data_IF_595575503873
#
_entry.id   IF_595575503873
#
_cell.length_a   1.000
_cell.length_b   1.000
_cell.length_c   1.000
_cell.angle_alpha   90.00
_cell.angle_beta   90.00
_cell.angle_gamma   90.00
#
_symmetry.space_group_name_H-M   'P 1'
#
loop_
_entity.id
_entity.type
_entity.pdbx_description
1 polymer ?
#
# COMPACT_ATOMS: atom_id res chain seq x y z
N UNK A 1 -7.70 18.06 -6.31
CA UNK A 1 -8.78 18.92 -4.98
C UNK A 1 -7.47 19.01 -3.85
N UNK A 2 -7.08 20.28 -3.11
CA UNK A 2 -6.68 20.82 -2.24
C UNK A 2 -7.03 21.05 -1.14
N UNK A 3 -7.23 20.87 0.53
CA UNK A 3 -7.67 21.22 1.54
C UNK A 3 -6.82 21.51 2.40
N UNK A 4 -6.81 22.86 3.63
CA UNK A 4 -6.24 22.76 4.55
C UNK A 4 -6.62 22.20 5.99
N UNK A 5 -8.37 22.86 5.37
CA UNK A 5 -8.64 21.95 6.92
C UNK A 5 -10.12 21.14 6.82
N UNK A 6 -10.44 20.80 5.92
CA UNK A 6 -11.56 20.07 5.30
C UNK A 6 -11.51 18.64 4.78
N UNK A 7 -12.59 17.84 4.87
CA UNK A 7 -12.27 16.88 4.28
C UNK A 7 -12.44 16.29 2.64
N UNK A 8 -11.83 15.59 2.50
CA UNK A 8 -11.71 15.76 0.72
C UNK A 8 -12.89 13.81 0.61
N UNK A 9 -13.81 14.11 0.07
CA UNK A 9 -14.57 12.85 -0.51
C UNK A 9 -14.48 12.52 -1.54
N UNK A 10 -14.85 12.32 -2.89
CA UNK A 10 -14.45 11.57 -4.50
C UNK A 10 -15.28 9.62 -4.11
N UNK A 11 -16.30 9.96 -5.21
CA UNK A 11 -17.32 9.14 -5.34
C UNK A 11 -17.93 8.47 -6.59
N UNK A 12 -17.86 7.19 -7.30
CA UNK A 12 -18.04 7.27 -8.58
C UNK A 12 -18.02 8.10 -9.69
N UNK A 13 -16.65 8.13 -9.77
CA UNK A 13 -15.60 8.93 -10.84
C UNK A 13 -14.76 8.16 -11.42
N UNK A 14 -14.78 8.54 -12.79
CA UNK A 14 -14.04 7.87 -13.57
C UNK A 14 -13.15 9.10 -14.76
N UNK A 15 -11.76 9.59 -14.22
CA UNK A 15 -10.76 10.40 -14.63
C UNK A 15 -9.32 10.01 -14.96
N UNK A 16 -8.97 10.82 -15.96
CA UNK A 16 -7.38 10.43 -16.14
C UNK A 16 -6.29 10.91 -14.95
N UNK A 17 -6.41 11.64 -14.16
CA UNK A 17 -5.54 11.65 -13.22
C UNK A 17 -6.32 12.40 -11.86
N UNK A 18 -6.29 11.89 -10.72
CA UNK A 18 -6.70 12.44 -9.87
C UNK A 18 -6.00 12.81 -8.58
N UNK A 19 -5.71 13.96 -7.61
CA UNK A 19 -5.09 14.75 -7.14
C UNK A 19 -5.98 14.49 -5.68
N UNK A 20 -5.84 14.21 -4.59
CA UNK A 20 -6.47 14.86 -3.40
C UNK A 20 -5.66 15.03 -2.23
N UNK A 21 -5.22 16.08 -2.17
CA UNK A 21 -4.42 16.90 -0.82
C UNK A 21 -5.48 17.55 0.63
N UNK A 22 -4.98 17.31 1.62
CA UNK A 22 -5.51 17.71 3.07
C UNK A 22 -4.41 17.76 4.00
N UNK A 23 -4.02 18.90 4.26
CA UNK A 23 -3.61 18.97 5.92
C UNK A 23 -4.05 18.38 7.20
N UNK A 24 -5.20 18.85 7.17
CA UNK A 24 -5.74 18.53 8.54
C UNK A 24 -6.75 17.52 8.57
N UNK A 25 -7.92 17.47 6.93
CA UNK A 25 -8.74 16.57 7.01
C UNK A 25 -8.64 15.21 6.19
N UNK A 26 -9.65 14.18 6.76
CA UNK A 26 -9.62 13.02 5.88
C UNK A 26 -9.78 13.00 4.50
N UNK A 27 -8.70 12.17 3.62
CA UNK A 27 -9.28 11.52 2.37
C UNK A 27 -9.94 10.67 1.82
N UNK A 28 -11.28 11.05 1.74
CA UNK A 28 -11.79 9.33 1.53
C UNK A 28 -12.45 9.14 -0.17
N UNK A 29 -12.00 8.27 -0.74
CA UNK A 29 -12.23 7.95 -2.12
C UNK A 29 -12.95 6.66 -2.43
N UNK A 30 -13.76 6.69 -2.76
CA UNK A 30 -14.73 5.18 -3.20
C UNK A 30 -15.12 5.11 -4.77
N UNK A 31 -15.01 4.04 -4.97
CA UNK A 31 -15.79 3.60 -6.61
C UNK A 31 -14.96 4.20 -7.76
N UNK A 32 -13.42 4.64 -7.66
CA UNK A 32 -13.10 5.35 -8.35
C UNK A 32 -12.20 4.62 -9.82
N UNK A 33 -12.52 5.14 -10.79
CA UNK A 33 -12.11 4.22 -12.31
C UNK A 33 -10.29 5.89 -12.74
N UNK A 34 -8.96 5.47 -12.34
CA UNK A 34 -8.12 6.34 -12.74
C UNK A 34 -7.72 5.62 -14.02
N UNK A 35 -7.93 6.23 -15.62
CA UNK A 35 -6.78 5.68 -16.13
C UNK A 35 -4.96 6.08 -16.46
N UNK A 36 -4.99 6.87 -15.47
CA UNK A 36 -3.51 7.43 -15.24
C UNK A 36 -2.73 7.55 -14.12
N UNK A 37 -2.94 8.53 -12.93
CA UNK A 37 -1.95 8.38 -11.34
C UNK A 37 -3.79 9.19 -10.59
N UNK A 38 -3.36 8.21 -9.35
CA UNK A 38 -4.13 8.39 -8.38
C UNK A 38 -3.38 8.83 -6.86
N UNK A 39 -3.34 9.97 -6.88
CA UNK A 39 -2.35 10.46 -5.92
C UNK A 39 -3.38 11.35 -4.69
N UNK A 40 -3.42 10.65 -3.42
CA UNK A 40 -3.82 10.92 -2.21
C UNK A 40 -3.16 10.65 -1.12
N UNK A 41 -3.21 12.36 -0.59
CA UNK A 41 -2.70 12.62 0.55
C UNK A 41 -3.25 13.41 1.28
N UNK A 42 -2.79 12.96 2.98
CA UNK A 42 -3.19 13.77 4.03
C UNK A 42 -1.87 14.05 5.01
N UNK A 43 -1.61 15.10 5.79
CA UNK A 43 -1.01 15.38 6.74
C UNK A 43 -1.13 14.83 8.33
N UNK A 44 -2.40 15.32 8.45
CA UNK A 44 -3.10 14.51 9.71
C UNK A 44 -4.16 14.02 9.57
N UNK A 45 -4.70 13.71 8.19
CA UNK A 45 -5.84 13.00 8.98
C UNK A 45 -5.57 11.74 8.12
N UNK A 46 -6.86 10.90 8.13
CA UNK A 46 -6.39 9.04 7.51
C UNK A 46 -7.08 9.34 5.61
N UNK A 47 -6.25 8.50 5.39
CA UNK A 47 -6.32 8.29 3.53
C UNK A 47 -7.44 7.04 3.53
N UNK A 48 -8.16 6.87 2.64
CA UNK A 48 -9.23 5.51 2.96
C UNK A 48 -10.07 5.41 1.43
N UNK A 49 -8.94 4.58 0.47
CA UNK A 49 -9.82 4.55 -0.54
C UNK A 49 -10.26 3.01 -1.15
N UNK A 50 -11.23 2.68 -1.18
CA UNK A 50 -12.14 1.28 -1.33
C UNK A 50 -12.60 1.20 -3.20
N UNK A 51 -12.78 0.63 -3.40
CA UNK A 51 -13.17 -0.11 -5.06
C UNK A 51 -12.86 0.87 -5.66
N UNK A 52 -11.04 0.85 -5.87
CA UNK A 52 -10.33 1.90 -6.98
C UNK A 52 -9.66 0.91 -7.49
N UNK A 53 -9.54 1.17 -9.27
CA UNK A 53 -9.09 0.93 -10.48
C UNK A 53 -8.21 1.44 -10.89
N UNK A 54 -6.44 1.95 -10.75
CA UNK A 54 -5.65 2.44 -11.02
C UNK A 54 -4.74 2.02 -12.00
N UNK A 55 -3.99 2.55 -12.73
CA UNK A 55 -2.48 2.42 -13.45
C UNK A 55 -1.67 2.74 -12.51
N UNK A 56 -1.63 3.60 -11.79
CA UNK A 56 -0.46 4.06 -11.13
C UNK A 56 -0.97 4.87 -9.91
N UNK A 57 -0.94 3.86 -8.17
CA UNK A 57 -1.46 4.47 -7.36
C UNK A 57 -0.18 5.00 -6.49
N UNK A 58 -0.28 6.38 -5.65
CA UNK A 58 0.33 7.20 -4.79
C UNK A 58 -0.09 7.72 -3.91
N UNK A 59 0.41 7.46 -2.54
CA UNK A 59 -0.34 7.88 -1.27
C UNK A 59 0.92 8.25 -0.50
N UNK A 60 0.06 9.37 0.20
CA UNK A 60 1.66 9.85 1.52
C UNK A 60 0.94 10.36 2.80
N UNK A 61 1.39 9.57 3.82
CA UNK A 61 0.48 10.71 5.38
C UNK A 61 1.68 10.56 5.85
N UNK A 62 1.38 11.77 6.67
CA UNK A 62 2.74 11.67 7.88
C UNK A 62 2.07 11.20 9.35
N UNK A 63 0.55 11.54 9.63
CA UNK A 63 -0.04 11.28 10.82
C UNK A 63 -0.96 10.89 10.33
N UNK A 64 -1.85 9.41 10.47
CA UNK A 64 -3.22 9.12 10.35
C UNK A 64 -3.12 7.46 9.55
N UNK A 65 -3.91 6.73 9.31
CA UNK A 65 -4.11 5.78 8.96
C UNK A 65 -4.05 5.76 7.14
N UNK A 66 -3.50 4.96 6.94
CA UNK A 66 -3.39 4.71 5.18
C UNK A 66 -4.09 3.36 4.87
N UNK A 67 -5.00 3.54 4.05
CA UNK A 67 -5.71 2.19 3.64
C UNK A 67 -6.41 2.36 2.46
N UNK A 68 -6.25 1.59 1.20
CA UNK A 68 -6.47 1.06 -0.07
C UNK A 68 -7.05 -0.62 -0.31
N UNK A 69 -7.58 -0.69 -0.77
CA UNK A 69 -8.51 -1.76 -1.23
C UNK A 69 -9.06 -1.48 -2.81
N UNK A 70 -8.41 -2.37 -3.56
CA UNK A 70 -8.71 -2.45 -4.95
C UNK A 70 -7.35 -2.96 -5.98
N UNK A 71 -7.77 -2.42 -6.93
CA UNK A 71 -6.60 -2.57 -8.19
C UNK A 71 -5.67 -1.77 -8.69
N UNK A 72 -4.63 -1.83 -8.51
CA UNK A 72 -3.70 -0.42 -9.45
C UNK A 72 -2.35 -1.53 -9.66
N UNK A 73 -2.34 -0.57 -10.50
CA UNK A 73 -0.49 -1.11 -11.37
C UNK A 73 0.38 -1.01 -10.56
N UNK A 74 1.08 -0.01 -10.54
CA UNK A 74 2.46 0.32 -9.68
C UNK A 74 1.67 0.90 -8.33
N UNK A 75 2.29 0.97 -7.19
CA UNK A 75 1.84 1.03 -6.07
C UNK A 75 3.01 1.83 -5.13
N UNK A 76 2.84 2.88 -4.74
CA UNK A 76 3.93 3.91 -3.80
C UNK A 76 3.38 4.43 -2.63
N UNK A 77 3.77 3.84 -1.51
CA UNK A 77 3.06 4.64 -0.15
C UNK A 77 4.07 4.92 0.18
N UNK A 78 3.82 6.44 1.57
CA UNK A 78 4.75 7.21 2.27
C UNK A 78 4.32 6.74 3.18
N UNK A 79 4.74 6.62 4.52
CA UNK A 79 3.71 6.85 5.87
C UNK A 79 5.33 7.31 6.81
N UNK A 80 5.13 8.77 7.44
CA UNK A 80 5.86 8.79 8.71
C UNK A 80 5.59 7.92 10.48
N UNK A 81 4.23 8.08 10.53
CA UNK A 81 3.05 7.47 11.77
C UNK A 81 2.17 7.29 11.53
N UNK A 82 1.95 6.31 11.69
CA UNK A 82 0.44 5.39 11.23
C UNK A 82 0.42 4.09 10.66
N UNK A 83 -0.70 3.51 10.71
CA UNK A 83 -0.49 2.08 9.92
C UNK A 83 -0.96 2.27 8.43
N UNK A 84 -0.73 1.41 7.70
CA UNK A 84 -0.91 0.85 6.71
C UNK A 84 -1.19 0.20 5.90
N UNK A 85 -2.75 -0.05 5.71
CA UNK A 85 -3.16 -1.61 5.06
C UNK A 85 -3.60 -1.22 3.65
N UNK A 86 -3.04 -2.20 3.08
CA UNK A 86 -3.06 -2.44 1.73
C UNK A 86 -3.40 -4.00 1.14
N UNK A 87 -4.67 -3.58 0.56
CA UNK A 87 -5.54 -4.68 -0.03
C UNK A 87 -5.30 -4.50 -1.34
N UNK A 88 -4.86 -5.58 -2.36
CA UNK A 88 -4.54 -5.96 -3.99
C UNK A 88 -5.36 -7.08 -4.34
N UNK A 89 -6.13 -6.75 -4.77
CA UNK A 89 -6.75 -7.85 -5.21
C UNK A 89 -6.29 -8.33 -6.74
N UNK A 90 -5.30 -8.06 -7.53
CA UNK A 90 -4.09 -8.46 -8.31
C UNK A 90 -3.28 -7.26 -8.02
N UNK A 91 -1.93 -8.73 -8.53
CA UNK A 91 -0.36 -7.73 -8.74
C UNK A 91 -0.56 -7.48 -10.51
N UNK A 92 -0.23 -6.16 -10.35
CA UNK A 92 -0.31 -6.10 -12.07
C UNK A 92 1.42 -5.32 -12.51
N UNK A 93 1.83 -4.99 -11.36
CA UNK A 93 3.02 -4.28 -11.15
C UNK A 93 3.90 -3.71 -9.81
N UNK A 94 4.82 -3.14 -9.60
CA UNK A 94 5.98 -2.82 -8.61
C UNK A 94 4.95 -2.58 -7.31
N UNK A 95 5.51 -2.99 -6.38
CA UNK A 95 4.58 -1.94 -4.85
C UNK A 95 5.83 -1.61 -4.06
N UNK A 96 5.73 -0.66 -3.67
CA UNK A 96 6.71 0.41 -2.53
C UNK A 96 6.12 0.68 -1.69
N UNK A 97 6.31 0.14 -0.38
CA UNK A 97 5.54 0.47 0.64
C UNK A 97 6.61 1.39 1.80
N UNK A 98 7.01 2.21 2.39
CA UNK A 98 7.97 2.85 3.34
C UNK A 98 7.51 3.25 4.46
N UNK A 99 7.85 2.92 5.70
CA UNK A 99 7.37 3.93 7.19
C UNK A 99 8.42 4.18 7.49
N UNK A 100 8.39 4.99 8.85
CA UNK A 100 8.82 5.63 9.82
C UNK A 100 8.88 4.80 11.14
N UNK A 101 7.41 5.14 10.97
CA UNK A 101 6.57 4.21 12.41
C UNK A 101 5.60 3.91 12.39
N UNK A 102 4.85 2.64 12.28
CA UNK A 102 3.83 1.96 12.34
C UNK A 102 4.03 0.71 11.01
N UNK A 103 2.86 -0.34 11.63
CA UNK A 103 2.78 -1.87 11.08
C UNK A 103 2.25 -1.24 9.43
N UNK A 104 2.69 -2.23 8.93
CA UNK A 104 2.70 -2.30 7.50
C UNK A 104 1.94 -3.80 7.03
N UNK A 105 0.72 -3.69 6.49
CA UNK A 105 -0.20 -4.94 6.48
C UNK A 105 -0.29 -4.68 4.78
N UNK A 106 0.14 -5.97 3.81
CA UNK A 106 -0.01 -5.82 2.60
C UNK A 106 -0.71 -7.41 2.22
N UNK A 107 -2.23 -7.23 1.92
CA UNK A 107 -2.96 -8.23 1.15
C UNK A 107 -2.85 -8.22 -0.03
N UNK A 108 -2.48 -9.78 -1.18
CA UNK A 108 -2.22 -9.91 -2.24
C UNK A 108 -2.70 -11.30 -2.50
N UNK A 109 -3.49 -11.14 -3.57
CA UNK A 109 -4.01 -12.11 -4.40
C UNK A 109 -2.93 -13.43 -4.12
N UNK A 110 -3.69 -14.55 -3.99
CA UNK A 110 -2.78 -16.09 -3.28
C UNK A 110 -1.90 -16.58 -4.58
N UNK A 111 -2.13 -16.39 -6.09
CA UNK A 111 -1.57 -17.12 -7.33
C UNK A 111 -0.64 -15.26 -7.51
N UNK A 112 -0.11 -14.34 -6.67
CA UNK A 112 0.77 -13.94 -7.30
C UNK A 112 1.87 -14.28 -7.25
N UNK A 113 3.14 -13.70 -7.97
CA UNK A 113 3.90 -14.16 -8.13
C UNK A 113 4.87 -12.92 -8.17
N UNK A 114 5.73 -12.37 -7.37
CA UNK A 114 6.67 -11.49 -7.41
C UNK A 114 8.28 -11.54 -6.09
N UNK A 115 8.86 -10.98 -5.90
CA UNK A 115 9.79 -10.64 -5.88
C UNK A 115 10.10 -9.88 -4.39
N UNK A 116 9.73 -10.58 -3.75
CA UNK A 116 9.66 -9.65 -1.76
C UNK A 116 11.10 -9.00 -1.32
N UNK A 117 11.24 -8.08 -0.91
CA UNK A 117 12.12 -7.21 0.10
C UNK A 117 11.57 -6.61 0.96
N UNK A 118 11.38 -6.91 2.08
CA UNK A 118 10.79 -7.01 3.30
C UNK A 118 12.11 -6.27 4.66
N UNK A 119 12.32 -5.00 5.06
CA UNK A 119 12.90 -5.01 5.94
C UNK A 119 12.31 -3.86 7.25
N UNK A 120 12.68 -4.31 8.20
CA UNK A 120 12.54 -3.33 9.82
C UNK A 120 13.78 -3.39 10.28
N UNK A 121 14.07 -2.29 11.18
CA UNK A 121 15.00 -1.68 12.12
C UNK A 121 14.92 -2.18 13.03
N UNK A 122 13.31 -2.22 13.29
CA UNK A 122 12.74 -2.78 14.80
C UNK A 122 11.67 -3.15 14.50
N UNK A 123 11.17 -4.39 14.72
CA UNK A 123 10.20 -4.88 14.54
C UNK A 123 10.00 -6.21 14.39
N UNK A 124 8.84 -7.12 13.92
CA UNK A 124 8.80 -8.69 13.19
C UNK A 124 8.45 -8.69 11.63
N UNK A 125 9.02 -9.22 10.93
CA UNK A 125 8.09 -9.70 9.58
C UNK A 125 7.37 -10.72 9.06
N UNK A 126 6.09 -10.80 9.10
CA UNK A 126 5.39 -12.15 8.95
C UNK A 126 4.71 -12.37 7.41
N UNK A 127 4.90 -13.70 6.94
CA UNK A 127 4.80 -14.17 5.72
C UNK A 127 3.74 -14.96 6.32
N UNK A 128 2.83 -14.73 5.75
CA UNK A 128 1.15 -15.94 5.69
C UNK A 128 0.87 -16.00 4.68
N UNK A 129 0.61 -17.38 4.23
CA UNK A 129 0.59 -18.16 2.69
C UNK A 129 1.07 -18.32 1.79
N UNK A 130 2.18 -17.60 1.80
CA UNK A 130 2.80 -17.63 0.67
C UNK A 130 4.37 -18.71 1.51
N UNK A 131 4.98 -19.57 0.13
CA UNK A 131 6.33 -19.88 0.41
C UNK A 131 6.93 -19.11 -0.75
N UNK A 132 8.52 -19.60 0.44
CA UNK A 132 9.43 -18.11 -0.09
C UNK A 132 10.47 -19.77 -1.10
N UNK A 133 10.79 -19.15 -2.12
CA UNK A 133 12.10 -19.83 -2.88
C UNK A 133 13.29 -18.88 -3.38
N UNK A 134 14.12 -19.71 -2.70
CA UNK A 134 15.25 -19.33 -2.57
C UNK A 134 15.90 -17.86 -1.81
N UNK A 135 15.04 -17.90 -0.85
CA UNK A 135 15.27 -16.50 -0.02
C UNK A 135 16.13 -16.53 1.20
N UNK A 136 16.22 -15.36 1.69
CA UNK A 136 17.42 -15.32 3.01
C UNK A 136 16.92 -14.30 3.91
N UNK A 137 16.40 -14.35 4.96
CA UNK A 137 16.08 -14.37 6.50
C UNK A 137 17.02 -14.49 7.42
N UNK A 138 16.80 -13.17 7.92
CA UNK A 138 17.61 -12.34 8.73
C UNK A 138 16.72 -12.07 9.74
N UNK A 139 17.11 -11.27 11.47
CA UNK A 139 16.30 -10.19 11.91
C UNK A 139 16.59 -8.67 11.04
N UNK A 140 15.08 -8.90 11.18
CA UNK A 140 14.25 -7.52 10.25
C UNK A 140 14.74 -7.30 8.79
N UNK A 141 15.04 -8.71 8.51
CA UNK A 141 15.21 -8.60 6.80
C UNK A 141 14.45 -10.05 6.28
N UNK A 142 13.60 -10.43 5.17
CA UNK A 142 13.21 -11.08 4.98
C UNK A 142 13.49 -11.15 3.22
N UNK A 143 13.88 -11.61 1.92
CA UNK A 143 14.05 -11.68 0.79
C UNK A 143 13.80 -12.96 0.42
N UNK A 144 13.06 -12.99 -1.09
CA UNK A 144 12.68 -13.86 -1.39
C UNK A 144 11.75 -14.27 -2.91
N UNK A 145 11.89 -15.33 -3.39
CA UNK A 145 10.72 -15.64 -4.48
C UNK A 145 9.57 -16.13 -4.30
N UNK A 146 8.34 -15.52 -4.42
CA UNK A 146 6.91 -15.94 -4.02
C UNK A 146 6.27 -16.19 -5.44
N UNK A 147 6.01 -17.59 -5.63
CA UNK A 147 5.48 -18.33 -6.93
C UNK A 147 6.53 -18.06 -7.85
N UNK A 148 8.05 -18.48 -7.87
CA UNK A 148 8.64 -18.36 -9.50
C UNK A 148 9.23 -16.61 -9.44
N UNK A 149 8.73 -16.05 -9.06
CA UNK A 149 8.74 -14.43 -8.78
C UNK A 149 8.53 -13.65 -10.15
N UNK A 150 8.70 -12.05 -9.83
CA UNK A 150 8.20 -11.35 -11.27
C UNK A 150 8.40 -9.79 -10.15
N UNK A 151 7.25 -9.39 -10.32
CA UNK A 151 7.28 -8.15 -9.89
C UNK A 151 7.96 -7.38 -8.41
N UNK A 152 8.72 -6.45 -8.19
CA UNK A 152 9.24 -6.20 -7.11
C UNK A 152 8.11 -5.92 -6.12
N UNK A 153 8.22 -6.68 -5.15
CA UNK A 153 7.47 -6.10 -3.69
C UNK A 153 8.67 -5.56 -2.72
N UNK A 154 8.26 -4.26 -2.55
CA UNK A 154 9.20 -3.50 -1.63
C UNK A 154 9.15 -2.72 -0.71
N UNK A 155 8.87 -3.66 0.77
CA UNK A 155 8.73 -2.70 1.90
C UNK A 155 9.56 -2.52 2.99
N UNK A 156 9.79 -1.32 3.19
CA UNK A 156 10.96 -0.92 4.37
C UNK A 156 10.40 -0.03 5.69
N UNK A 157 9.93 -0.35 6.65
CA UNK A 157 9.90 0.60 7.90
C UNK A 157 10.87 0.39 8.67
N UNK A 158 10.54 1.51 9.58
CA UNK A 158 12.06 1.84 10.76
C UNK A 158 11.78 0.95 12.22
N UNK A 159 10.59 1.53 12.52
CA UNK A 159 9.48 0.99 13.33
C UNK A 159 8.11 0.55 13.29
N UNK A 160 8.30 -0.94 13.54
CA UNK A 160 6.67 -1.25 13.27
C UNK A 160 7.00 -3.07 12.70
N UNK A 161 5.96 -3.58 13.08
CA UNK A 161 5.93 -4.87 11.82
C UNK A 161 5.24 -5.00 10.41
N UNK A 162 6.31 -5.45 9.95
CA UNK A 162 5.10 -5.63 8.41
C UNK A 162 4.92 -7.28 8.06
N UNK A 163 3.35 -7.23 7.76
CA UNK A 163 2.90 -8.55 7.73
C UNK A 163 2.24 -8.62 6.04
N UNK A 164 3.20 -9.55 5.71
CA UNK A 164 2.41 -9.70 4.33
C UNK A 164 1.81 -11.38 3.91
N UNK A 165 0.23 -10.92 3.51
CA UNK A 165 -0.96 -12.58 4.03
C UNK A 165 -1.57 -12.30 2.21
N UNK A 166 -2.16 -13.68 2.42
CA UNK A 166 -2.98 -13.70 1.04
C UNK A 166 -4.27 -13.27 1.18
N UNK A 167 -4.95 -12.62 0.09
CA UNK A 167 -5.93 -12.36 0.25
C UNK A 167 -7.02 -13.06 0.12
N UNK A 168 -7.69 -13.93 0.84
CA UNK A 168 -8.41 -15.12 0.45
C UNK A 168 -9.74 -15.33 -0.08
N UNK A 169 -10.08 -14.02 -0.17
CA UNK A 169 -11.18 -13.76 -1.38
C UNK A 169 -11.13 -14.58 -2.75
N UNK A 170 -11.90 -15.43 -2.86
CA UNK A 170 -11.53 -16.27 -4.10
C UNK A 170 -12.96 -16.01 -4.43
#
# INVERSE_FOLDING_TARGET
>A
VNSVSGDITAEKMECNNFVAQSVSGDVVLTDIICFGILDARSTSGNVSMQKIDTKNMQSASVSGNLSFVGNAGQVTVETVSGPVDIRLESLKDDVVLTGVSGDISLLINASAAFDLNADTTTGNITLQGFDIKAGKESPGTLQGKINGGGYDVKIRTTSGSITIDRNSKS
#
